data_IF_974071106656
#
_entry.id   IF_974071106656
#
_cell.length_a   1.000
_cell.length_b   1.000
_cell.length_c   1.000
_cell.angle_alpha   90.00
_cell.angle_beta   90.00
_cell.angle_gamma   90.00
#
_symmetry.space_group_name_H-M   'P 1'
#
loop_
_entity.id
_entity.type
_entity.pdbx_description
1 polymer ?
#
# COMPACT_ATOMS: atom_id res chain seq x y z
N UNK A 1 -19.68 4.28 -25.09
CA UNK A 1 -18.66 5.22 -25.32
C UNK A 1 -17.11 5.17 -25.59
N UNK A 2 -15.94 6.14 -25.61
CA UNK A 2 -14.66 5.88 -25.64
C UNK A 2 -14.24 6.11 -24.82
N UNK A 3 -13.65 5.62 -23.97
CA UNK A 3 -12.67 6.35 -23.00
C UNK A 3 -11.63 7.30 -23.60
N UNK A 4 -11.14 7.98 -23.03
CA UNK A 4 -10.73 9.40 -23.42
C UNK A 4 -8.89 9.01 -22.70
N UNK A 5 -8.62 9.34 -23.72
CA UNK A 5 -6.35 8.71 -23.56
C UNK A 5 -6.33 9.92 -22.79
N UNK A 6 -6.07 9.96 -21.56
CA UNK A 6 -5.63 11.04 -21.16
C UNK A 6 -4.25 11.31 -21.48
N UNK A 7 -3.09 12.56 -21.64
CA UNK A 7 -1.57 12.43 -22.08
C UNK A 7 -1.57 13.44 -20.97
N UNK A 8 0.03 12.28 -19.79
CA UNK A 8 0.44 13.37 -19.03
C UNK A 8 1.43 13.49 -19.51
N UNK A 9 2.44 14.75 -18.98
CA UNK A 9 3.92 15.07 -19.55
C UNK A 9 4.71 14.17 -18.35
N UNK A 10 6.48 13.61 -19.22
CA UNK A 10 7.34 13.48 -17.99
C UNK A 10 7.16 14.36 -17.56
N UNK A 11 7.58 13.38 -15.63
CA UNK A 11 8.01 14.23 -14.92
C UNK A 11 9.86 14.65 -15.13
N UNK A 12 10.23 15.62 -15.08
CA UNK A 12 11.33 16.28 -14.90
C UNK A 12 12.14 16.49 -13.37
N UNK A 13 12.92 15.72 -13.51
CA UNK A 13 13.65 16.22 -11.79
C UNK A 13 15.07 16.11 -12.38
N UNK A 14 16.06 16.34 -10.98
CA UNK A 14 17.58 16.41 -10.82
C UNK A 14 17.89 15.00 -9.85
N UNK A 15 18.30 14.03 -10.04
CA UNK A 15 18.96 12.97 -8.93
C UNK A 15 19.75 13.66 -7.74
N UNK A 16 20.07 14.55 -8.13
CA UNK A 16 20.82 15.82 -6.88
C UNK A 16 20.32 16.26 -6.06
N UNK A 17 18.77 16.70 -6.30
CA UNK A 17 17.54 16.74 -5.24
C UNK A 17 17.07 16.17 -4.87
N UNK A 18 17.27 14.65 -4.62
CA UNK A 18 16.97 13.46 -3.61
C UNK A 18 16.96 13.99 -2.13
N UNK A 19 17.07 14.44 -1.71
CA UNK A 19 17.38 15.25 0.10
C UNK A 19 16.42 16.57 -0.25
N UNK A 20 16.25 17.45 -1.20
CA UNK A 20 15.38 18.50 -1.44
C UNK A 20 13.74 17.59 -1.60
N UNK A 21 14.00 16.60 -2.58
CA UNK A 21 12.68 16.20 -2.87
C UNK A 21 12.15 15.72 -1.61
N UNK A 22 12.77 15.24 -0.75
CA UNK A 22 12.19 14.46 0.22
C UNK A 22 11.58 15.02 1.59
N UNK A 23 12.38 16.14 1.61
CA UNK A 23 11.63 17.40 2.85
C UNK A 23 10.56 17.81 1.66
N UNK A 24 10.25 18.04 0.45
CA UNK A 24 8.68 18.40 -0.11
C UNK A 24 8.20 17.47 0.33
N UNK A 25 8.21 16.18 -0.02
CA UNK A 25 7.36 15.01 -0.10
C UNK A 25 6.89 14.67 1.36
N UNK A 26 7.58 14.63 2.29
CA UNK A 26 7.27 14.73 3.66
C UNK A 26 6.41 15.40 3.91
N UNK A 27 5.98 17.22 3.76
CA UNK A 27 5.03 17.84 4.03
C UNK A 27 3.80 17.90 3.07
N UNK A 28 3.53 17.27 2.04
CA UNK A 28 2.22 16.39 1.67
C UNK A 28 1.19 15.91 2.33
N UNK A 29 0.18 16.54 1.99
CA UNK A 29 -1.17 16.53 2.79
C UNK A 29 -1.32 14.49 2.79
N UNK A 30 -0.72 14.20 1.76
CA UNK A 30 -0.76 12.26 1.59
C UNK A 30 -0.02 11.86 2.77
N UNK A 31 1.15 12.22 2.12
CA UNK A 31 2.31 11.92 3.42
C UNK A 31 2.68 12.25 4.46
N UNK A 32 2.69 13.29 5.03
CA UNK A 32 2.85 14.14 6.18
C UNK A 32 2.06 13.33 7.57
N UNK A 33 2.70 13.24 8.69
CA UNK A 33 2.18 12.34 9.79
C UNK A 33 0.86 13.15 10.79
N UNK A 34 -0.03 12.99 10.87
CA UNK A 34 -1.35 13.07 10.99
C UNK A 34 -1.71 12.83 12.57
N UNK A 35 -0.38 12.34 13.44
CA UNK A 35 -0.73 12.74 14.37
C UNK A 35 -1.51 13.65 15.66
N UNK A 36 -1.74 14.47 15.05
CA UNK A 36 -2.39 15.67 16.11
C UNK A 36 -4.26 15.28 15.64
N UNK A 37 -4.56 14.48 14.51
CA UNK A 37 -5.85 13.84 14.51
C UNK A 37 -6.00 12.64 14.96
N UNK A 38 -5.13 11.70 14.93
CA UNK A 38 -5.38 10.11 15.32
C UNK A 38 -5.17 9.77 16.57
N UNK A 39 -4.11 10.67 17.51
CA UNK A 39 -4.44 10.75 18.60
C UNK A 39 -5.16 11.19 19.83
N UNK A 40 -6.43 11.62 18.75
CA UNK A 40 -7.45 12.39 19.86
C UNK A 40 -8.65 11.62 19.46
N UNK A 41 -8.75 10.75 18.72
CA UNK A 41 -10.01 9.83 18.34
C UNK A 41 -9.66 8.81 18.16
N UNK A 42 -11.06 7.85 18.92
CA UNK A 42 -11.45 6.52 18.66
C UNK A 42 -9.94 5.32 18.57
N UNK A 43 -8.76 5.62 19.33
CA UNK A 43 -7.83 4.59 19.51
C UNK A 43 -8.23 3.04 19.98
N UNK A 44 -9.07 3.41 20.95
CA UNK A 44 -9.77 2.13 21.65
C UNK A 44 -11.19 1.58 21.48
N UNK A 45 -11.93 1.77 20.67
CA UNK A 45 -13.16 1.48 20.65
C UNK A 45 -13.67 0.02 21.50
N UNK A 46 -14.26 -0.29 22.27
CA UNK A 46 -14.74 -1.29 22.60
C UNK A 46 -14.11 -2.49 23.24
N UNK A 47 -12.37 -1.96 23.52
CA UNK A 47 -11.79 -2.54 24.72
C UNK A 47 -11.66 -3.84 23.88
N UNK A 48 -11.24 -4.67 22.64
CA UNK A 48 -10.77 -5.46 22.41
C UNK A 48 -10.03 -5.46 20.89
N UNK A 49 -9.69 -4.06 21.10
CA UNK A 49 -8.42 -3.93 19.67
C UNK A 49 -7.05 -4.59 20.26
N UNK A 50 -7.12 -5.21 19.18
CA UNK A 50 -5.23 -6.07 19.61
C UNK A 50 -4.06 -5.47 18.87
N UNK A 51 -4.58 -4.42 17.45
CA UNK A 51 -4.04 -3.46 17.31
C UNK A 51 -4.30 -2.20 16.30
N UNK A 52 -4.28 -1.05 16.80
CA UNK A 52 -4.86 -0.22 16.35
C UNK A 52 -3.74 0.74 16.07
N UNK A 53 -3.95 1.98 15.40
CA UNK A 53 -3.09 3.11 14.04
C UNK A 53 -1.78 3.13 14.68
N UNK A 54 -1.46 3.32 15.83
CA UNK A 54 -0.50 3.70 16.53
C UNK A 54 0.74 2.73 16.39
N UNK A 55 2.16 2.55 16.41
CA UNK A 55 3.04 2.01 16.50
C UNK A 55 4.30 2.92 17.22
N UNK A 56 5.28 1.76 17.85
CA UNK A 56 6.56 2.30 18.76
C UNK A 56 6.38 2.99 19.83
N UNK A 57 7.09 3.39 20.42
CA UNK A 57 7.48 4.05 21.18
C UNK A 57 6.83 5.68 21.54
N UNK A 58 6.78 5.96 20.40
CA UNK A 58 6.52 7.09 20.38
C UNK A 58 5.30 7.53 19.92
N UNK A 59 4.58 6.36 19.71
CA UNK A 59 3.10 5.93 19.41
C UNK A 59 2.67 6.95 18.03
N UNK A 60 3.17 6.99 16.73
CA UNK A 60 3.43 7.57 15.95
C UNK A 60 1.92 6.48 14.83
N UNK A 61 0.89 6.88 13.83
CA UNK A 61 -0.15 6.28 13.21
C UNK A 61 0.11 5.95 11.94
N UNK A 62 1.37 4.66 11.97
CA UNK A 62 2.41 3.74 11.17
C UNK A 62 1.54 2.36 10.82
N UNK A 63 0.59 2.11 11.39
CA UNK A 63 0.35 0.42 11.82
C UNK A 63 -0.51 0.62 10.22
N UNK A 64 -0.33 -0.49 9.28
CA UNK A 64 -1.43 -0.65 8.02
C UNK A 64 -2.72 -1.59 8.50
N UNK A 65 -2.41 -2.17 9.36
CA UNK A 65 -3.62 -2.78 9.37
C UNK A 65 -4.10 -2.94 10.69
N UNK A 66 -5.35 -2.74 11.18
CA UNK A 66 -5.75 -2.75 12.66
C UNK A 66 -6.76 -3.76 12.59
N UNK A 67 -6.54 -4.52 13.75
CA UNK A 67 -6.80 -5.65 14.24
C UNK A 67 -7.82 -6.11 15.51
N UNK A 68 -8.79 -6.15 15.69
CA UNK A 68 -9.73 -6.61 16.70
C UNK A 68 -9.70 -8.20 17.21
N UNK A 69 -9.86 -8.27 18.65
CA UNK A 69 -10.15 -9.81 18.97
C UNK A 69 -11.60 -10.36 19.01
N UNK A 70 -11.62 -11.36 18.68
CA UNK A 70 -13.00 -12.14 18.91
C UNK A 70 -13.90 -11.97 20.10
N UNK A 71 -12.68 -12.57 21.21
CA UNK A 71 -13.06 -12.41 22.73
C UNK A 71 -11.88 -12.04 23.34
N UNK A 72 -12.01 -12.14 24.74
CA UNK A 72 -11.49 -12.31 25.72
C UNK A 72 -10.02 -13.14 25.98
N UNK A 73 -10.10 -14.26 25.55
CA UNK A 73 -8.73 -15.13 25.15
C UNK A 73 -7.77 -14.48 24.87
N UNK A 74 -7.72 -13.79 23.52
CA UNK A 74 -6.42 -13.21 22.99
C UNK A 74 -5.89 -13.78 22.08
N UNK A 75 -6.66 -14.66 20.93
CA UNK A 75 -6.18 -15.29 20.18
C UNK A 75 -6.57 -15.17 18.74
N UNK A 76 -7.79 -15.79 18.28
CA UNK A 76 -8.49 -15.13 17.32
C UNK A 76 -8.84 -13.49 17.17
N UNK A 77 -8.95 -13.10 15.60
CA UNK A 77 -9.12 -11.61 15.48
C UNK A 77 -10.00 -11.60 13.86
N UNK A 78 -9.95 -10.52 14.16
CA UNK A 78 -10.46 -9.65 12.49
C UNK A 78 -9.20 -8.82 12.41
N UNK A 79 -9.30 -9.00 11.33
CA UNK A 79 -8.24 -7.96 10.51
C UNK A 79 -8.66 -7.54 9.74
N UNK A 80 -9.21 -5.63 9.15
CA UNK A 80 -9.25 -4.99 8.55
C UNK A 80 -8.28 -3.78 7.68
N UNK A 81 -7.94 -3.48 6.73
CA UNK A 81 -7.11 -2.45 5.68
C UNK A 81 -8.36 -1.78 5.03
N UNK A 82 -7.40 -0.43 4.13
CA UNK A 82 -7.84 0.04 3.40
C UNK A 82 -6.83 0.10 1.93
N UNK A 83 -7.11 0.38 0.72
CA UNK A 83 -6.10 0.22 -0.28
C UNK A 83 -6.82 1.96 -1.18
N UNK A 84 -6.03 2.66 -2.04
CA UNK A 84 -6.35 3.55 -2.57
C UNK A 84 -5.36 3.82 -3.54
N UNK A 85 -5.55 4.10 -4.94
CA UNK A 85 -4.57 4.12 -5.84
C UNK A 85 -5.39 5.87 -6.66
N UNK A 86 -5.54 6.81 -6.27
CA UNK A 86 -6.49 7.69 -6.70
C UNK A 86 -5.28 8.81 -8.15
N UNK A 87 -4.29 9.03 -8.06
CA UNK A 87 -3.27 9.53 -8.38
C UNK A 87 -3.06 8.54 -9.96
N UNK A 88 -2.69 7.54 -9.58
CA UNK A 88 -2.82 6.39 -10.73
C UNK A 88 -3.40 6.04 -11.60
N UNK A 89 -5.08 6.27 -11.05
CA UNK A 89 -6.17 5.93 -11.68
C UNK A 89 -6.22 7.06 -12.84
N UNK A 90 -5.84 8.25 -12.52
CA UNK A 90 -5.74 9.23 -13.57
C UNK A 90 -5.09 9.16 -14.78
N UNK A 91 -3.91 8.53 -14.95
CA UNK A 91 -3.30 7.93 -15.53
C UNK A 91 -3.75 6.94 -16.24
N UNK A 92 -3.71 5.81 -15.63
CA UNK A 92 -4.96 4.66 -15.98
C UNK A 92 -5.53 3.91 -15.15
N UNK A 93 -7.04 4.03 -15.50
CA UNK A 93 -7.70 3.06 -14.47
C UNK A 93 -8.05 2.03 -14.13
N UNK A 94 -7.53 1.29 -14.80
CA UNK A 94 -7.30 -0.21 -14.55
C UNK A 94 -6.16 -0.50 -13.74
N UNK A 95 -4.51 -0.14 -14.11
CA UNK A 95 -3.44 0.43 -13.06
C UNK A 95 -4.26 0.39 -11.41
N UNK A 96 -4.45 1.53 -11.07
CA UNK A 96 -4.98 2.28 -10.14
C UNK A 96 -5.97 1.67 -9.82
N UNK A 97 -7.18 0.84 -10.60
CA UNK A 97 -7.84 0.10 -9.64
C UNK A 97 -7.68 -1.11 -9.30
N UNK A 98 -6.51 -2.02 -10.11
CA UNK A 98 -5.43 -3.00 -9.14
C UNK A 98 -4.88 -2.60 -8.28
N UNK A 99 -3.52 -1.55 -8.42
CA UNK A 99 -3.08 -0.72 -7.06
C UNK A 99 -3.99 -1.04 -6.23
N UNK A 100 -5.57 -0.10 -6.51
CA UNK A 100 -6.13 -0.01 -5.11
C UNK A 100 -6.50 -1.33 -3.99
N UNK A 101 -6.31 -2.21 -4.74
CA UNK A 101 -6.72 -3.60 -4.20
C UNK A 101 -5.41 -4.13 -3.72
N UNK A 102 -4.15 -3.76 -4.57
CA UNK A 102 -2.87 -4.29 -4.08
C UNK A 102 -2.62 -3.87 -2.80
N UNK A 103 -3.01 -2.43 -3.00
CA UNK A 103 -2.31 -1.06 -1.13
C UNK A 103 -3.15 -2.42 -0.37
N UNK A 104 -4.89 -2.51 -0.33
CA UNK A 104 -5.55 -2.91 0.77
C UNK A 104 -4.92 -4.22 0.72
N UNK A 105 -4.15 -5.08 -0.08
CA UNK A 105 -3.77 -6.20 0.41
C UNK A 105 -2.30 -6.23 1.65
N UNK A 106 -1.41 -5.63 0.60
CA UNK A 106 0.04 -5.26 1.58
C UNK A 106 -0.42 -4.82 2.74
N UNK A 107 -1.51 -3.89 2.96
CA UNK A 107 -1.75 -3.27 4.32
C UNK A 107 -2.53 -4.45 4.99
N UNK A 108 -3.53 -5.13 5.08
CA UNK A 108 -3.80 -6.61 5.97
C UNK A 108 -2.93 -7.57 5.62
N UNK A 109 -1.95 -7.78 4.95
CA UNK A 109 -0.85 -9.02 4.96
C UNK A 109 -0.35 -9.05 6.02
N UNK A 110 -0.10 -8.41 7.18
CA UNK A 110 0.69 -8.02 8.58
C UNK A 110 -0.15 -9.03 9.46
N UNK A 111 -1.44 -9.42 9.57
CA UNK A 111 -2.16 -10.51 10.27
C UNK A 111 -1.86 -11.73 9.57
N UNK A 112 -1.67 -12.52 10.82
CA UNK A 112 -1.36 -13.96 10.40
C UNK A 112 -2.98 -14.51 9.93
N UNK A 113 -3.55 -14.70 8.61
CA UNK A 113 -4.62 -14.68 8.13
C UNK A 113 -5.32 -16.14 7.97
N UNK A 114 -5.84 -16.59 8.84
CA UNK A 114 -6.85 -18.23 9.15
C UNK A 114 -5.96 -19.01 7.66
N UNK A 115 -7.24 -18.58 6.48
CA UNK A 115 -6.75 -19.12 5.65
C UNK A 115 -6.08 -18.40 4.57
N UNK A 116 -4.83 -17.83 4.65
CA UNK A 116 -4.08 -16.74 4.13
C UNK A 116 -4.81 -15.56 2.86
N UNK A 117 -4.61 -15.29 1.91
CA UNK A 117 -5.62 -14.75 1.19
C UNK A 117 -7.27 -15.23 0.66
N UNK A 118 -7.04 -16.34 0.75
CA UNK A 118 -9.13 -16.60 0.82
C UNK A 118 -9.45 -16.66 2.09
N UNK A 119 -8.99 -16.01 3.09
CA UNK A 119 -10.11 -15.60 3.80
C UNK A 119 -10.47 -13.91 3.82
N UNK A 120 -9.57 -13.34 2.85
CA UNK A 120 -9.76 -11.88 2.70
C UNK A 120 -10.95 -11.91 1.84
N UNK A 121 -11.92 -10.77 2.37
CA UNK A 121 -13.23 -10.94 1.37
C UNK A 121 -13.34 -8.77 1.26
N UNK A 122 -13.25 -8.87 0.46
CA UNK A 122 -13.49 -7.37 0.17
C UNK A 122 -14.73 -6.41 -0.43
N UNK A 123 -14.59 -5.15 -0.30
CA UNK A 123 -15.24 -4.29 -0.51
C UNK A 123 -15.23 -3.20 -1.81
N UNK A 124 -15.63 -3.16 -2.60
CA UNK A 124 -15.44 -2.09 -3.15
C UNK A 124 -16.21 -0.59 -3.32
N UNK A 125 -15.71 0.20 -3.08
CA UNK A 125 -16.33 1.86 -2.81
C UNK A 125 -16.26 2.87 -4.19
N UNK A 126 -17.01 2.87 -5.03
CA UNK A 126 -16.70 3.82 -6.52
C UNK A 126 -17.45 5.04 -6.01
N UNK A 127 -16.03 6.41 -6.64
CA UNK A 127 -16.44 7.50 -6.52
C UNK A 127 -15.75 7.58 -7.64
N UNK A 128 -17.46 8.31 -8.55
CA UNK A 128 -16.63 8.55 -10.15
C UNK A 128 -17.84 9.63 -11.03
N UNK A 129 -17.04 10.22 -11.30
CA UNK A 129 -17.34 11.19 -12.49
C UNK A 129 -17.95 11.03 -13.55
N UNK A 130 -19.15 9.99 -13.73
CA UNK A 130 -19.53 9.15 -14.71
C UNK A 130 -20.32 10.23 -15.97
N UNK A 131 -20.85 11.34 -15.45
CA UNK A 131 -21.57 12.26 -16.11
C UNK A 131 -20.35 12.95 -17.30
N UNK A 132 -19.14 13.05 -16.83
CA UNK A 132 -18.67 13.86 -17.89
C UNK A 132 -17.75 12.60 -19.09
N UNK A 133 -17.14 13.68 -20.11
CA UNK A 133 -17.07 12.84 -21.49
C UNK A 133 -15.93 11.66 -21.01
N UNK A 134 -16.31 10.37 -21.44
CA UNK A 134 -15.50 9.27 -21.84
C UNK A 134 -15.20 8.51 -19.86
N UNK A 135 -15.55 9.30 -19.40
CA UNK A 135 -15.71 8.65 -17.49
C UNK A 135 -16.41 7.38 -17.52
N UNK A 136 -17.85 7.24 -18.14
CA UNK A 136 -18.29 6.26 -18.11
C UNK A 136 -17.48 4.78 -18.70
N UNK A 137 -17.00 4.77 -19.67
CA UNK A 137 -16.20 3.89 -20.28
C UNK A 137 -14.75 4.14 -19.42
N UNK A 138 -14.10 4.90 -18.94
CA UNK A 138 -13.08 4.40 -17.92
C UNK A 138 -13.58 3.42 -16.56
N UNK A 139 -14.83 4.35 -15.53
CA UNK A 139 -15.26 3.28 -15.12
C UNK A 139 -15.41 1.24 -15.50
N UNK A 140 -16.03 1.67 -16.73
CA UNK A 140 -16.24 0.28 -17.07
C UNK A 140 -14.83 -0.61 -17.00
N UNK A 141 -13.63 -0.08 -17.21
CA UNK A 141 -12.69 -0.51 -17.83
C UNK A 141 -11.95 -0.63 -15.98
N UNK A 142 -11.88 0.34 -15.16
CA UNK A 142 -11.87 0.35 -13.90
C UNK A 142 -12.48 -0.91 -13.39
N UNK A 143 -13.70 -1.32 -13.08
CA UNK A 143 -14.51 -2.61 -12.88
C UNK A 143 -14.12 -3.58 -13.43
N UNK A 144 -13.89 -3.94 -14.36
CA UNK A 144 -13.36 -5.00 -15.30
C UNK A 144 -11.94 -5.40 -14.38
N UNK A 145 -10.86 -4.21 -14.53
CA UNK A 145 -9.63 -4.83 -13.98
C UNK A 145 -9.87 -4.94 -12.44
N UNK A 146 -10.32 -4.90 -11.59
CA UNK A 146 -11.02 -5.27 -10.33
C UNK A 146 -11.63 -6.57 -10.20
N UNK A 147 -12.63 -6.97 -11.43
CA UNK A 147 -12.82 -8.04 -11.11
C UNK A 147 -12.31 -8.91 -11.33
N UNK A 148 -11.23 -8.79 -12.93
CA UNK A 148 -10.45 -9.64 -13.01
C UNK A 148 -9.34 -10.45 -12.70
N UNK A 149 -8.41 -9.40 -11.88
CA UNK A 149 -7.67 -9.40 -10.63
C UNK A 149 -7.93 -9.98 -9.17
N UNK A 150 -9.22 -9.24 -8.89
CA UNK A 150 -10.10 -10.30 -7.67
C UNK A 150 -10.15 -11.88 -8.22
N UNK A 151 -10.71 -12.20 -9.56
CA UNK A 151 -10.89 -13.48 -10.18
C UNK A 151 -9.57 -14.04 -9.65
N UNK A 152 -8.55 -13.69 -10.63
CA UNK A 152 -6.99 -14.90 -10.65
C UNK A 152 -6.42 -14.43 -8.81
N UNK A 153 -6.95 -13.58 -8.17
CA UNK A 153 -6.84 -13.78 -6.89
C UNK A 153 -7.07 -14.98 -5.83
N UNK A 154 -8.61 -14.92 -6.80
CA UNK A 154 -9.43 -15.90 -5.88
C UNK A 154 -10.04 -15.16 -4.65
N UNK A 155 -10.47 -13.95 -4.29
CA UNK A 155 -11.16 -13.41 -3.74
C UNK A 155 -12.29 -13.09 -4.03
N UNK A 156 -12.91 -12.29 -3.55
CA UNK A 156 -14.37 -12.24 -3.30
C UNK A 156 -14.62 -10.60 -2.95
N UNK A 157 -15.50 -10.41 -3.82
CA UNK A 157 -15.89 -8.55 -3.90
C UNK A 157 -17.48 -8.70 -3.84
N UNK A 158 -17.84 -8.83 -1.92
CA UNK A 158 -19.97 -9.37 -1.92
C UNK A 158 -20.36 -8.64 -2.06
N UNK A 159 -19.84 -6.85 -1.89
CA UNK A 159 -20.31 -5.63 -1.48
C UNK A 159 -19.60 -4.79 -1.81
N UNK A 160 -20.36 -3.53 -2.12
CA UNK A 160 -19.72 -2.21 -2.08
C UNK A 160 -20.70 -1.34 -2.73
N UNK A 161 -20.39 0.14 -2.65
CA UNK A 161 -20.97 1.61 -3.24
C UNK A 161 -20.96 1.95 -4.38
N UNK A 162 -21.73 2.71 -4.85
CA UNK A 162 -20.88 3.96 -6.15
C UNK A 162 -21.66 5.34 -5.66
N UNK A 163 -21.01 6.24 -6.46
CA UNK A 163 -20.88 7.56 -6.02
C UNK A 163 -20.52 8.40 -7.69
N UNK A 164 -21.91 8.14 -8.75
CA UNK A 164 -21.59 8.24 -9.91
C UNK A 164 -21.35 9.80 -10.60
N UNK A 165 -21.29 10.98 -9.99
CA UNK A 165 -21.75 12.35 -10.11
C UNK A 165 -20.70 13.17 -9.57
N UNK A 166 -19.34 12.80 -8.88
CA UNK A 166 -18.33 12.90 -8.36
C UNK A 166 -18.10 14.84 -8.88
N UNK A 167 -18.28 15.56 -8.59
CA UNK A 167 -18.36 17.10 -8.59
C UNK A 167 -18.41 18.25 -7.64
N UNK A 168 -18.02 19.16 -7.29
CA UNK A 168 -18.60 20.29 -6.97
C UNK A 168 -18.83 21.46 -7.72
N UNK A 169 -19.52 22.18 -7.94
CA UNK A 169 -19.68 23.30 -8.88
C UNK A 169 -19.55 24.72 -7.83
N UNK A 170 -18.78 25.85 -7.94
CA UNK A 170 -18.81 26.85 -7.70
C UNK A 170 -19.34 27.49 -8.44
N UNK A 171 -19.45 29.19 -8.08
CA UNK A 171 -19.87 30.43 -8.70
C UNK A 171 -19.55 30.59 -10.20
N UNK A 172 -18.37 30.54 -10.62
CA UNK A 172 -17.39 30.48 -11.75
C UNK A 172 -16.64 29.13 -12.48
N UNK A 173 -16.85 27.82 -11.18
CA UNK A 173 -15.90 27.14 -11.91
C UNK A 173 -16.83 25.58 -11.32
N UNK A 174 -16.65 24.59 -12.18
CA UNK A 174 -16.86 23.39 -11.71
C UNK A 174 -15.46 22.30 -11.24
N UNK A 175 -15.34 21.94 -10.38
CA UNK A 175 -14.33 20.85 -9.90
C UNK A 175 -14.83 19.29 -9.82
N UNK A 176 -14.32 18.54 -11.27
CA UNK A 176 -14.49 17.46 -11.17
C UNK A 176 -13.43 16.43 -10.48
N UNK A 177 -13.93 15.26 -9.15
CA UNK A 177 -13.59 14.63 -8.71
C UNK A 177 -12.52 13.56 -9.98
N UNK A 178 -11.54 13.06 -9.27
CA UNK A 178 -10.88 12.22 -9.95
C UNK A 178 -11.36 10.87 -9.63
N UNK A 179 -11.78 9.84 -11.16
CA UNK A 179 -11.92 8.21 -10.83
C UNK A 179 -11.67 7.97 -9.75
N UNK A 180 -12.19 6.82 -8.73
CA UNK A 180 -11.10 6.46 -7.67
C UNK A 180 -11.71 4.86 -7.57
N UNK A 181 -11.87 3.77 -7.01
CA UNK A 181 -12.46 2.57 -6.32
C UNK A 181 -11.17 2.91 -4.70
N UNK A 182 -12.00 2.82 -3.73
CA UNK A 182 -11.41 2.46 -2.18
C UNK A 182 -11.81 1.26 -1.69
N UNK A 183 -11.00 0.49 -1.76
CA UNK A 183 -11.11 -1.02 -1.47
C UNK A 183 -10.68 -0.66 0.34
N UNK A 184 -11.96 -1.62 0.70
CA UNK A 184 -11.70 -2.21 2.39
C UNK A 184 -11.56 -3.82 2.04
N UNK A 185 -11.02 -3.88 3.18
CA UNK A 185 -9.99 -5.95 2.83
C UNK A 185 -10.81 -6.27 4.11
N UNK A 186 -11.47 -7.30 4.97
CA UNK A 186 -11.44 -7.72 6.00
C UNK A 186 -11.44 -9.26 5.91
N UNK A 187 -10.27 -10.18 6.87
CA UNK A 187 -10.30 -11.17 7.19
C UNK A 187 -10.04 -11.75 8.11
N UNK A 188 -9.94 -12.95 8.78
CA UNK A 188 -9.87 -14.02 9.66
C UNK A 188 -8.63 -13.89 10.39
N UNK A 189 -8.02 -13.33 11.66
CA UNK A 189 -6.66 -13.63 12.08
C UNK A 189 -6.63 -14.72 13.08
N UNK A 190 -5.88 -15.30 12.78
CA UNK A 190 -5.71 -16.46 13.42
C UNK A 190 -4.88 -16.57 14.73
N UNK A 191 -4.18 -15.56 14.92
CA UNK A 191 -3.78 -15.10 16.03
C UNK A 191 -3.32 -13.57 16.58
N UNK A 192 -3.23 -13.17 17.08
CA UNK A 192 -3.62 -11.49 16.95
C UNK A 192 -2.36 -10.76 17.89
N UNK A 193 -1.13 -11.84 18.17
CA UNK A 193 -0.52 -11.84 18.85
C UNK A 193 0.94 -11.66 17.65
N UNK A 194 0.88 -12.53 16.45
CA UNK A 194 1.74 -12.48 15.76
C UNK A 194 1.51 -11.10 15.13
N UNK A 195 0.60 -10.68 14.94
CA UNK A 195 0.37 -8.78 13.89
C UNK A 195 1.80 -8.55 13.81
N UNK A 196 2.50 -8.05 12.80
CA UNK A 196 3.62 -7.51 12.60
C UNK A 196 3.59 -6.38 12.77
N UNK A 197 4.57 -5.15 13.02
CA UNK A 197 4.54 -3.76 13.22
C UNK A 197 5.56 -3.39 12.37
N UNK A 198 5.29 -2.19 11.84
CA UNK A 198 5.99 -1.41 11.13
C UNK A 198 6.77 -0.66 11.64
N UNK A 199 7.81 -1.07 12.43
CA UNK A 199 9.17 -0.16 13.38
C UNK A 199 9.89 -1.32 13.44
N UNK A 200 10.88 -0.84 12.98
CA UNK A 200 12.24 -1.29 12.53
C UNK A 200 13.14 -1.81 14.59
N UNK A 201 13.67 -2.92 14.37
CA UNK A 201 14.30 -3.69 15.43
C UNK A 201 15.55 -3.31 15.96
N UNK A 202 16.03 -2.76 17.09
CA UNK A 202 17.55 -2.71 17.07
C UNK A 202 18.52 -4.14 17.61
N UNK A 203 18.43 -5.38 16.04
CA UNK A 203 19.14 -7.06 16.46
C UNK A 203 20.16 -6.48 15.55
N UNK A 204 21.30 -6.90 16.56
CA UNK A 204 23.02 -7.42 15.88
C UNK A 204 21.67 -8.37 14.56
N UNK A 205 23.12 -8.52 13.26
CA UNK A 205 23.08 -9.28 12.08
C UNK A 205 21.69 -9.11 11.83
N UNK A 206 20.70 -8.62 11.30
CA UNK A 206 19.39 -8.35 10.97
C UNK A 206 19.34 -8.14 9.17
N UNK A 207 18.61 -8.29 8.70
CA UNK A 207 18.57 -8.18 6.99
C UNK A 207 17.60 -7.49 6.63
N UNK A 208 17.58 -6.56 5.89
CA UNK A 208 16.21 -5.97 5.36
C UNK A 208 16.05 -7.01 3.59
N UNK A 209 14.89 -6.59 3.83
CA UNK A 209 14.35 -6.79 2.30
C UNK A 209 13.45 -6.55 1.51
N UNK A 210 13.49 -6.14 0.51
CA UNK A 210 12.26 -5.32 -0.52
C UNK A 210 12.00 -6.67 -1.09
N UNK A 211 10.42 -6.78 -1.23
CA UNK A 211 10.00 -8.22 -1.42
C UNK A 211 8.97 -6.66 -2.81
N UNK A 212 8.76 -7.36 -4.04
CA UNK A 212 8.02 -6.68 -5.37
C UNK A 212 7.37 -7.79 -5.79
N UNK A 213 5.75 -7.13 -5.16
CA UNK A 213 4.32 -7.46 -5.28
C UNK A 213 4.10 -7.35 -7.01
N UNK A 214 4.92 -6.45 -7.72
CA UNK A 214 4.25 -5.84 -9.16
C UNK A 214 4.52 -6.18 -10.21
N UNK A 215 5.69 -6.58 -10.22
CA UNK A 215 6.41 -7.24 -11.53
C UNK A 215 6.41 -6.33 -12.55
N UNK A 216 6.56 -4.90 -12.01
CA UNK A 216 6.72 -3.78 -12.77
C UNK A 216 7.82 -2.85 -12.90
N UNK A 217 8.51 -1.81 -13.87
CA UNK A 217 9.04 -0.72 -13.82
C UNK A 217 9.13 0.15 -12.67
N UNK A 218 9.83 0.72 -11.99
CA UNK A 218 9.90 1.74 -11.37
C UNK A 218 9.81 3.43 -11.91
N UNK A 219 8.36 3.34 -12.16
CA UNK A 219 7.90 4.43 -12.86
C UNK A 219 7.25 5.64 -11.61
N UNK A 220 7.06 6.73 -11.89
CA UNK A 220 7.26 7.85 -10.98
C UNK A 220 5.73 9.00 -11.15
N UNK A 221 5.14 8.07 -12.21
CA UNK A 221 3.75 8.61 -12.20
C UNK A 221 2.59 8.47 -11.37
N UNK A 222 1.43 9.02 -11.02
CA UNK A 222 0.61 8.71 -10.25
C UNK A 222 1.11 9.08 -8.76
N UNK A 223 2.46 9.44 -8.35
CA UNK A 223 2.98 9.18 -6.95
C UNK A 223 3.02 10.62 -6.82
N UNK A 224 3.42 10.94 -5.64
CA UNK A 224 3.21 11.67 -4.36
C UNK A 224 4.59 12.84 -4.61
N UNK A 225 5.49 11.94 -5.58
CA UNK A 225 6.77 12.45 -6.06
C UNK A 225 6.57 13.46 -7.44
N UNK A 226 5.76 13.10 -7.75
CA UNK A 226 5.08 13.68 -8.94
C UNK A 226 4.18 14.65 -9.20
N UNK A 227 3.22 14.93 -7.90
CA UNK A 227 3.02 15.92 -7.38
C UNK A 227 3.56 17.38 -6.79
N UNK A 228 4.87 17.07 -6.11
CA UNK A 228 5.84 17.88 -5.15
C UNK A 228 6.35 18.26 -6.89
N UNK A 229 6.55 17.84 -7.59
CA UNK A 229 7.00 18.01 -9.16
C UNK A 229 5.99 19.25 -9.75
N UNK A 230 4.61 19.14 -9.26
CA UNK A 230 3.13 19.72 -9.83
C UNK A 230 2.78 18.97 -11.18
N UNK A 231 2.81 17.71 -11.21
CA UNK A 231 2.46 16.96 -12.27
C UNK A 231 1.79 15.51 -11.98
N UNK A 232 1.41 14.82 -12.80
CA UNK A 232 1.14 13.68 -12.66
C UNK A 232 2.22 12.34 -13.49
N UNK A 233 2.61 12.39 -14.46
CA UNK A 233 3.57 11.93 -14.91
C UNK A 233 2.49 11.15 -16.05
N UNK A 234 3.64 10.26 -16.64
CA UNK A 234 2.96 9.91 -17.91
C UNK A 234 2.57 8.34 -17.80
N UNK A 235 3.25 7.38 -17.12
CA UNK A 235 3.30 5.79 -16.59
C UNK A 235 3.07 5.80 -15.11
N UNK A 236 2.61 4.57 -14.59
CA UNK A 236 2.00 4.74 -13.67
C UNK A 236 2.45 3.17 -13.51
N UNK A 237 2.78 2.68 -12.34
CA UNK A 237 3.38 1.06 -12.26
C UNK A 237 1.81 0.30 -11.93
N UNK A 238 1.60 -0.70 -11.91
CA UNK A 238 0.58 -1.48 -11.84
C UNK A 238 1.15 -3.04 -11.58
N UNK A 239 0.41 -3.68 -11.47
CA UNK A 239 0.51 -5.67 -11.22
C UNK A 239 0.24 -6.17 -12.23
N UNK A 240 1.39 -6.55 -13.00
CA UNK A 240 1.19 -7.20 -14.10
C UNK A 240 1.60 -8.85 -14.10
N UNK A 241 1.29 -9.44 -12.85
CA UNK A 241 1.22 -11.34 -12.92
C UNK A 241 0.08 -11.16 -11.49
N UNK A 242 -1.03 -11.44 -11.36
CA UNK A 242 -1.47 -11.92 -10.12
C UNK A 242 -1.00 -13.60 -9.64
N UNK A 243 -0.82 -14.25 -10.56
CA UNK A 243 -0.36 -15.01 -10.10
C UNK A 243 1.17 -14.98 -9.07
N UNK A 244 1.57 -14.12 -9.49
CA UNK A 244 3.64 -13.74 -8.82
C UNK A 244 2.81 -13.15 -7.46
N UNK A 245 1.95 -12.16 -7.50
CA UNK A 245 1.57 -11.36 -6.23
C UNK A 245 0.88 -12.56 -5.12
N UNK A 246 0.37 -13.19 -5.85
CA UNK A 246 -0.19 -14.19 -5.18
C UNK A 246 1.02 -14.99 -4.24
N UNK A 247 1.66 -15.32 -5.18
CA UNK A 247 3.50 -16.05 -4.56
C UNK A 247 3.88 -14.97 -3.51
N UNK A 248 4.02 -14.23 -4.02
CA UNK A 248 4.50 -13.22 -2.50
C UNK A 248 3.25 -12.88 -1.13
N UNK A 249 1.96 -12.80 -1.40
CA UNK A 249 1.43 -12.60 -0.25
C UNK A 249 1.49 -14.09 0.70
N UNK A 250 1.48 -15.60 0.13
CA UNK A 250 1.86 -16.44 0.92
C UNK A 250 2.96 -16.62 1.35
N UNK A 251 4.05 -16.22 0.52
CA UNK A 251 5.18 -16.37 1.43
C UNK A 251 5.60 -15.67 2.61
N UNK A 252 4.77 -14.02 2.33
CA UNK A 252 4.80 -13.08 3.55
C UNK A 252 3.94 -13.96 5.22
N UNK A 253 3.12 -14.67 4.34
CA UNK A 253 2.17 -15.12 5.60
C UNK A 253 2.86 -16.39 6.49
N UNK A 254 3.44 -17.15 5.27
CA UNK A 254 4.28 -18.65 6.19
C UNK A 254 5.42 -17.77 6.83
N UNK A 255 5.78 -16.51 6.40
CA UNK A 255 7.58 -15.69 7.46
C UNK A 255 6.30 -15.35 8.58
N UNK A 256 5.82 -14.44 8.65
CA UNK A 256 4.47 -14.46 10.25
C UNK A 256 4.17 -15.70 10.73
N UNK A 257 3.43 -16.51 9.86
CA UNK A 257 3.15 -18.16 10.75
C UNK A 257 4.90 -18.29 11.56
N UNK A 258 5.85 -18.69 11.17
CA UNK A 258 7.06 -19.01 11.64
C UNK A 258 7.91 -18.14 12.34
N UNK A 259 7.23 -17.31 12.93
CA UNK A 259 7.76 -15.78 13.50
C UNK A 259 9.13 -15.57 13.56
N UNK A 260 9.18 -14.94 11.94
CA UNK A 260 10.78 -15.00 11.16
C UNK A 260 10.91 -13.56 10.89
N UNK A 261 9.79 -12.55 10.72
CA UNK A 261 9.64 -11.75 10.57
C UNK A 261 10.06 -10.29 12.23
N UNK A 262 10.38 -9.81 12.38
CA UNK A 262 10.97 -8.59 13.47
C UNK A 262 10.35 -7.23 13.21
N UNK A 263 10.02 -6.82 11.96
CA UNK A 263 9.06 -5.67 11.52
C UNK A 263 8.93 -6.36 9.97
N UNK A 264 7.95 -5.23 9.51
CA UNK A 264 7.42 -4.86 7.85
C UNK A 264 6.14 -4.04 7.53
N UNK A 265 6.53 -3.50 6.36
CA UNK A 265 5.48 -2.09 6.08
C UNK A 265 5.46 -2.26 4.93
N UNK A 266 3.65 -1.86 3.85
CA UNK A 266 3.82 -1.58 2.69
C UNK A 266 5.02 -0.50 1.86
N UNK A 267 4.73 -0.19 0.66
CA UNK A 267 4.87 0.72 0.00
C UNK A 267 3.72 1.27 -0.64
N UNK A 268 3.68 2.78 0.12
CA UNK A 268 2.38 3.46 -0.33
C UNK A 268 3.07 4.68 -0.51
N UNK A 269 1.67 6.00 -0.27
CA UNK A 269 2.37 7.34 -0.62
C UNK A 269 4.15 7.31 -0.22
N UNK A 270 4.48 8.11 -1.06
CA UNK A 270 5.77 8.15 -0.72
C UNK A 270 7.38 7.70 -1.23
N UNK A 271 6.44 6.14 -1.60
CA UNK A 271 7.60 5.12 -1.89
C UNK A 271 8.49 4.49 -0.90
N UNK A 272 9.23 4.10 -1.39
CA UNK A 272 10.22 2.97 -0.37
C UNK A 272 10.80 3.73 0.38
N UNK A 273 11.27 4.97 -0.10
CA UNK A 273 12.11 6.43 1.31
C UNK A 273 11.26 6.59 2.37
N UNK A 274 10.08 6.54 2.25
CA UNK A 274 8.92 7.27 2.83
C UNK A 274 8.79 5.81 4.13
N UNK A 275 8.14 4.84 3.30
CA UNK A 275 8.34 3.70 4.05
C UNK A 275 9.27 2.98 5.01
N UNK A 276 11.04 3.31 4.52
CA UNK A 276 12.02 3.19 5.51
C UNK A 276 12.09 4.04 6.04
N UNK A 277 11.71 5.57 6.20
CA UNK A 277 11.89 6.56 6.92
C UNK A 277 10.61 6.39 8.08
N UNK A 278 9.43 5.74 7.80
CA UNK A 278 8.69 5.26 9.00
C UNK A 278 8.72 3.91 9.64
N UNK A 279 9.16 3.13 9.30
CA UNK A 279 9.75 2.30 10.09
C UNK A 279 11.12 2.77 11.23
N UNK A 280 11.40 3.38 10.89
CA UNK A 280 12.73 4.62 12.22
C UNK A 280 11.75 5.57 12.93
N UNK A 281 10.93 6.21 12.31
CA UNK A 281 10.05 7.74 13.28
C UNK A 281 9.73 6.93 14.62
N UNK A 282 8.96 5.89 14.65
CA UNK A 282 8.23 5.36 16.08
C UNK A 282 9.20 4.99 16.87
N UNK A 283 10.36 5.28 16.80
CA UNK A 283 11.58 5.38 17.97
C UNK A 283 12.76 6.45 17.97
N UNK A 284 13.02 6.01 19.40
CA UNK A 284 14.42 7.05 19.61
C UNK A 284 15.40 6.40 19.00
N UNK A 285 16.30 7.25 18.32
CA UNK A 285 17.98 6.98 17.81
C UNK A 285 17.66 5.68 16.71
N UNK A 286 16.59 5.39 15.95
CA UNK A 286 16.83 4.35 14.96
C UNK A 286 16.55 5.29 13.76
N UNK A 287 17.67 4.28 12.95
CA UNK A 287 18.15 4.66 11.59
C UNK A 287 18.20 3.14 11.40
N UNK A 288 18.59 3.44 9.43
CA UNK A 288 18.99 2.26 8.62
C UNK A 288 20.31 2.79 7.47
N UNK A 289 20.99 2.48 7.76
CA UNK A 289 22.26 2.07 6.00
C UNK A 289 21.77 1.50 5.32
N UNK A 290 21.29 2.01 3.79
CA UNK A 290 21.33 0.94 2.80
C UNK A 290 21.21 1.57 1.92
N UNK A 291 21.63 0.48 1.10
CA UNK A 291 22.66 0.20 0.29
C UNK A 291 21.56 -0.13 -1.21
N UNK A 292 21.64 0.36 -2.00
CA UNK A 292 20.58 0.01 -3.46
C UNK A 292 21.16 -0.80 -4.77
N UNK A 293 22.23 -1.20 -4.14
CA UNK A 293 23.75 -1.60 -5.35
C UNK A 293 22.36 -3.31 -5.86
N UNK A 294 21.63 -3.77 -5.12
CA UNK A 294 20.48 -5.26 -5.39
C UNK A 294 19.39 -4.35 -6.60
N UNK A 295 19.41 -3.47 -7.20
CA UNK A 295 18.06 -3.33 -8.05
C UNK A 295 18.96 -2.91 -9.39
N UNK A 296 18.08 -3.80 -10.57
CA UNK A 296 18.47 -3.46 -11.75
C UNK A 296 17.99 -1.63 -12.32
N UNK A 297 16.72 -0.87 -12.02
CA UNK A 297 17.06 -0.01 -12.09
C UNK A 297 18.19 0.94 -11.10
N UNK A 298 18.96 1.51 -12.45
CA UNK A 298 19.92 2.19 -11.76
C UNK A 298 19.78 3.93 -11.36
N UNK A 299 18.97 4.12 -11.35
CA UNK A 299 17.76 5.62 -11.09
C UNK A 299 17.73 5.70 -9.43
N UNK A 300 18.52 6.46 -8.54
CA UNK A 300 18.14 6.18 -7.08
C UNK A 300 16.68 6.84 -6.67
N UNK A 301 16.51 7.86 -7.57
CA UNK A 301 15.14 8.79 -7.42
C UNK A 301 13.97 7.71 -8.07
N UNK A 302 14.09 7.09 -8.84
CA UNK A 302 12.93 5.68 -9.46
C UNK A 302 12.57 4.96 -8.53
N UNK A 303 13.73 3.97 -7.71
CA UNK A 303 13.55 3.06 -6.88
C UNK A 303 13.23 3.74 -5.50
N UNK A 304 13.47 4.80 -5.23
CA UNK A 304 13.44 5.22 -3.65
C UNK A 304 11.67 6.31 -3.90
N UNK A 305 11.30 6.76 -4.77
CA UNK A 305 10.34 7.96 -5.00
C UNK A 305 9.02 6.69 -5.73
N UNK A 306 9.40 5.93 -6.31
CA UNK A 306 8.12 4.77 -7.29
C UNK A 306 6.92 4.45 -6.23
N UNK A 307 6.13 4.55 -6.28
CA UNK A 307 4.48 3.58 -5.11
C UNK A 307 4.28 2.57 -5.90
N UNK A 308 5.67 1.81 -6.18
CA UNK A 308 5.21 0.11 -7.22
C UNK A 308 4.76 -0.39 -5.97
N UNK A 309 3.89 -1.03 -6.08
CA UNK A 309 3.43 -2.25 -4.88
C UNK A 309 4.73 -3.17 -4.82
N UNK A 310 4.86 -3.17 -2.83
CA UNK A 310 5.80 -3.67 -2.66
C UNK A 310 5.37 -3.39 -1.04
N UNK A 311 7.05 -4.33 -0.26
CA UNK A 311 7.18 -4.16 0.89
C UNK A 311 8.12 -3.99 1.67
N UNK A 312 8.93 -3.98 2.63
CA UNK A 312 9.84 -4.19 3.53
C UNK A 312 9.53 -4.91 4.42
N UNK A 313 10.87 -6.05 4.81
CA UNK A 313 10.73 -6.51 6.03
C UNK A 313 11.82 -6.41 6.99
N UNK A 314 11.86 -6.33 7.79
CA UNK A 314 13.02 -7.02 9.03
C UNK A 314 12.77 -8.39 9.56
N UNK A 315 14.40 -9.15 9.42
CA UNK A 315 14.70 -10.63 9.74
C UNK A 315 15.56 -10.55 10.34
N UNK A 316 15.93 -11.27 11.77
CA UNK A 316 17.31 -11.75 12.09
C UNK A 316 17.41 -13.10 11.68
N UNK A 317 16.80 -13.61 10.28
CA UNK A 317 16.97 -15.30 10.26
C UNK A 317 17.01 -15.19 8.78
N UNK A 318 18.17 -14.53 7.66
CA UNK A 318 17.88 -14.49 6.64
C UNK A 318 18.07 -15.41 5.74
N UNK A 319 18.71 -16.41 6.11
CA UNK A 319 19.11 -17.66 5.44
C UNK A 319 17.36 -18.58 5.42
N UNK A 320 16.93 -18.24 6.55
CA UNK A 320 14.94 -19.49 6.92
C UNK A 320 14.22 -18.29 5.89
N UNK A 321 14.75 -16.96 5.59
CA UNK A 321 13.94 -16.07 5.01
C UNK A 321 13.96 -16.39 3.11
N UNK A 322 15.28 -16.69 3.09
CA UNK A 322 15.96 -16.91 1.61
C UNK A 322 15.26 -18.11 1.10
N UNK A 323 15.38 -19.36 2.24
CA UNK A 323 14.88 -20.47 2.01
C UNK A 323 12.86 -20.53 1.42
N UNK A 324 12.21 -19.53 2.45
CA UNK A 324 10.50 -19.85 2.14
C UNK A 324 10.80 -19.09 0.99
N UNK A 325 11.11 -17.45 0.35
CA UNK A 325 11.30 -16.75 -0.91
C UNK A 325 11.35 -17.81 -1.90
N UNK A 326 12.35 -18.50 -1.40
CA UNK A 326 12.95 -19.45 -2.98
C UNK A 326 12.24 -20.68 -3.35
N UNK A 327 11.29 -21.06 -1.98
CA UNK A 327 10.16 -22.43 -2.30
C UNK A 327 8.90 -21.66 -3.00
N UNK A 328 8.83 -20.35 -2.79
CA UNK A 328 7.65 -19.49 -3.40
C UNK A 328 8.49 -18.90 -5.08
N UNK A 329 9.52 -19.21 -5.59
CA UNK A 329 9.79 -18.88 -6.83
C UNK A 329 10.33 -17.27 -6.72
N UNK A 330 10.52 -16.48 -5.54
CA UNK A 330 10.25 -14.97 -5.35
C UNK A 330 12.09 -14.65 -5.28
N UNK A 331 12.59 -13.54 -5.81
CA UNK A 331 14.24 -13.75 -6.16
C UNK A 331 13.88 -12.45 -5.55
#
# INVERSE_FOLDING_TARGET
>A
DKSLLRKYESISYDVDEIYQDTKNLLQLEAVACKDWLTNKVDRCVGGKVAKQQCAGSLQLPLNDVGVMALDFQGKSGIATSIGHAVASALIDERAGSKNAIAEALTNIIWAPLKEGLQSVSLSANWMWPCRNEGEDARLYNAVEAVSDFSIALGINVPTGKDSLSMKQKYADEEVIAPGTVIISAAGECSDIKKVVEPVFQLVENNSIYYIDFSEDEFHLGGSSFAQIRNGIGENTPSINDAAYFKKCFNAVQELINKDLLLAGHDISAGGMLTTLLEMCFAENNLGADIHLDGFDEKDPTKILFSEKSGIIIQTAKGIEVDEILTSHDIS
#
